data_IF_526372584260
#
_entry.id   IF_526372584260
#
_cell.length_a   1.000
_cell.length_b   1.000
_cell.length_c   1.000
_cell.angle_alpha   90.00
_cell.angle_beta   90.00
_cell.angle_gamma   90.00
#
_symmetry.space_group_name_H-M   'P 1'
#
loop_
_entity.id
_entity.type
_entity.pdbx_description
1 polymer ?
#
# COMPACT_ATOMS: atom_id res chain seq x y z
N UNK A 1 56.20 0.65 70.28
CA UNK A 1 57.20 1.75 69.82
C UNK A 1 56.48 2.49 68.67
N UNK A 2 56.69 3.92 69.04
CA UNK A 2 56.39 5.01 68.80
C UNK A 2 56.38 5.40 66.71
N UNK A 3 55.41 6.09 66.51
CA UNK A 3 55.27 6.64 65.45
C UNK A 3 53.94 6.81 64.02
N UNK A 4 53.50 7.71 63.88
CA UNK A 4 53.33 9.26 64.06
C UNK A 4 51.95 9.79 63.89
N UNK A 5 51.26 11.07 64.03
CA UNK A 5 50.76 12.26 63.40
C UNK A 5 49.27 11.99 63.00
N UNK A 6 48.57 12.39 63.10
CA UNK A 6 47.03 12.83 62.90
C UNK A 6 47.27 14.71 62.44
N UNK A 7 45.79 14.05 61.71
CA UNK A 7 45.31 15.52 61.08
C UNK A 7 45.35 16.18 59.66
N UNK A 8 44.15 15.65 58.43
CA UNK A 8 43.45 17.02 58.12
C UNK A 8 42.49 16.44 57.34
N UNK A 9 41.54 17.36 57.71
CA UNK A 9 39.92 17.73 57.09
C UNK A 9 40.43 18.18 55.93
N UNK A 10 39.21 17.93 54.92
CA UNK A 10 38.53 18.43 53.92
C UNK A 10 39.17 18.22 52.57
N UNK A 11 38.62 18.02 51.32
CA UNK A 11 36.97 18.91 50.77
C UNK A 11 36.62 18.02 50.03
N UNK A 12 35.47 18.20 49.32
CA UNK A 12 34.65 17.54 48.09
C UNK A 12 34.80 17.41 46.79
N UNK A 13 35.16 16.50 46.14
CA UNK A 13 35.40 16.15 44.54
C UNK A 13 33.56 15.65 43.75
N UNK A 14 32.86 16.52 43.36
CA UNK A 14 32.00 16.69 42.97
C UNK A 14 32.56 16.09 40.94
N UNK A 15 32.50 15.07 40.60
CA UNK A 15 33.23 15.09 39.12
C UNK A 15 32.58 13.73 38.72
N UNK A 16 31.70 12.78 38.58
CA UNK A 16 31.90 11.56 37.98
C UNK A 16 31.39 11.94 36.25
N UNK A 17 31.95 12.10 35.54
CA UNK A 17 31.64 12.53 33.93
C UNK A 17 30.21 11.76 33.19
N UNK A 18 29.63 12.36 32.37
CA UNK A 18 28.79 11.51 31.15
C UNK A 18 28.39 10.57 31.44
N UNK A 19 27.68 9.80 31.90
CA UNK A 19 26.88 8.37 31.27
C UNK A 19 25.73 9.41 29.88
N UNK A 20 26.27 8.39 28.66
CA UNK A 20 25.28 9.01 27.74
C UNK A 20 23.85 9.00 27.73
N UNK A 21 23.51 9.63 27.47
CA UNK A 21 21.61 9.60 27.48
C UNK A 21 21.72 10.10 25.94
N UNK A 22 21.41 8.84 25.50
CA UNK A 22 21.31 8.44 23.91
C UNK A 22 20.75 7.34 23.57
N UNK A 23 19.81 7.05 24.68
CA UNK A 23 18.88 5.68 24.07
C UNK A 23 17.76 6.07 24.55
N UNK A 24 16.78 7.30 25.12
CA UNK A 24 15.99 7.91 24.73
C UNK A 24 15.21 8.81 23.38
N UNK A 25 14.23 8.33 22.77
CA UNK A 25 13.79 9.21 22.04
C UNK A 25 14.72 8.53 20.68
N UNK A 26 13.92 7.36 19.89
CA UNK A 26 13.57 7.39 18.42
C UNK A 26 12.68 6.24 18.42
N UNK A 27 11.80 6.14 19.53
CA UNK A 27 10.21 5.70 19.43
C UNK A 27 9.69 6.65 18.04
N UNK A 28 10.44 6.52 16.77
CA UNK A 28 9.73 7.61 15.95
C UNK A 28 7.93 7.28 15.98
N UNK A 29 7.70 7.82 15.77
CA UNK A 29 6.05 8.02 15.78
C UNK A 29 5.60 7.21 15.04
N UNK A 30 5.07 6.29 15.12
CA UNK A 30 4.42 5.62 14.02
C UNK A 30 2.96 7.17 13.18
N UNK A 31 3.16 7.73 13.15
CA UNK A 31 1.63 8.58 12.75
C UNK A 31 1.21 6.91 12.28
N UNK A 32 -0.17 6.69 12.95
CA UNK A 32 -1.03 5.57 12.25
C UNK A 32 -0.91 5.86 10.61
N UNK A 33 -0.60 5.44 10.04
CA UNK A 33 -0.76 5.17 8.59
C UNK A 33 -2.06 5.39 8.03
N UNK A 34 -2.61 6.44 7.84
CA UNK A 34 -4.03 6.15 7.50
C UNK A 34 -4.07 4.84 6.30
N UNK A 35 -5.30 4.27 7.05
CA UNK A 35 -4.99 2.62 6.48
C UNK A 35 -6.77 2.53 6.10
N UNK A 36 -6.87 2.04 5.36
CA UNK A 36 -8.41 2.15 5.14
C UNK A 36 -9.53 0.27 4.98
N UNK A 37 -10.20 0.14 4.92
CA UNK A 37 -11.07 -1.49 4.89
C UNK A 37 -10.28 -2.07 4.28
N UNK A 38 -9.84 -3.42 4.25
CA UNK A 38 -9.68 -4.93 3.48
C UNK A 38 -10.50 -4.55 2.55
N UNK A 39 -9.83 -5.18 1.39
CA UNK A 39 -10.54 -4.95 0.02
C UNK A 39 -9.91 -6.02 -0.38
N UNK A 40 -10.96 -7.17 -0.83
CA UNK A 40 -10.90 -8.51 -1.77
C UNK A 40 -11.59 -8.90 -2.98
N UNK A 41 -10.53 -9.32 -3.56
CA UNK A 41 -10.37 -9.41 -5.05
C UNK A 41 -10.72 -10.94 -5.37
N UNK A 42 -12.16 -11.22 -4.73
CA UNK A 42 -12.63 -13.26 -5.30
C UNK A 42 -12.29 -13.41 -6.60
N UNK A 43 -11.04 -14.41 -7.35
CA UNK A 43 -11.18 -14.58 -8.52
C UNK A 43 -11.32 -16.07 -8.62
N UNK A 44 -11.23 -16.33 -9.82
CA UNK A 44 -10.78 -17.68 -10.25
C UNK A 44 -9.64 -18.82 -9.38
N UNK A 45 -8.91 -17.91 -9.10
CA UNK A 45 -7.49 -19.00 -8.38
C UNK A 45 -7.78 -18.36 -6.85
N UNK A 46 -8.66 -17.92 -6.44
CA UNK A 46 -8.77 -17.92 -5.03
C UNK A 46 -9.04 -16.55 -4.58
N UNK A 47 -8.90 -15.70 -3.39
CA UNK A 47 -8.84 -14.94 -2.99
C UNK A 47 -7.88 -13.87 -2.64
N UNK A 48 -7.78 -13.11 -3.85
CA UNK A 48 -6.54 -11.95 -2.74
C UNK A 48 -7.28 -10.63 -2.28
N UNK A 49 -6.65 -10.11 -1.21
CA UNK A 49 -6.97 -9.41 -0.52
C UNK A 49 -5.65 -7.89 -0.16
N UNK A 50 -5.69 -6.60 -0.19
CA UNK A 50 -5.45 -5.83 -0.07
C UNK A 50 -4.98 -4.59 0.86
N UNK A 51 -4.53 -4.08 1.96
CA UNK A 51 -4.97 -2.51 2.70
C UNK A 51 -4.68 -1.63 1.64
N UNK A 52 -5.64 -0.95 1.84
CA UNK A 52 -5.00 0.30 0.84
C UNK A 52 -3.97 1.25 2.21
N UNK A 53 -3.10 1.92 1.65
CA UNK A 53 -2.50 3.06 2.48
C UNK A 53 -2.93 4.27 1.95
N UNK A 54 -3.73 4.21 0.62
CA UNK A 54 -3.69 5.88 -0.17
C UNK A 54 -4.82 5.24 -0.45
N UNK A 55 -6.03 6.04 -0.56
CA UNK A 55 -7.30 5.90 -1.09
C UNK A 55 -7.60 7.61 -1.71
N UNK A 56 -7.65 8.29 -2.52
CA UNK A 56 -8.07 9.38 -3.33
C UNK A 56 -9.73 9.39 -4.65
N UNK A 57 -10.45 10.19 -3.84
CA UNK A 57 -11.36 10.31 -5.10
C UNK A 57 -11.31 11.93 -5.12
N UNK A 58 -11.66 12.52 -6.52
CA UNK A 58 -11.08 13.82 -6.96
C UNK A 58 -10.92 14.21 -7.93
N UNK A 59 -11.46 15.79 -8.18
CA UNK A 59 -10.89 16.30 -10.18
C UNK A 59 -9.44 15.88 -9.88
N UNK A 60 -9.40 15.32 -11.60
CA UNK A 60 -8.18 15.58 -11.72
C UNK A 60 -7.27 16.94 -11.95
N UNK A 61 -5.89 16.86 -12.08
CA UNK A 61 -5.50 18.23 -12.16
C UNK A 61 -5.64 19.08 -13.52
N UNK A 62 -5.40 17.98 -13.94
CA UNK A 62 -5.72 18.64 -15.90
C UNK A 62 -6.25 18.61 -16.36
N UNK A 63 -7.53 17.94 -16.29
CA UNK A 63 -8.99 17.47 -17.09
C UNK A 63 -9.72 18.14 -16.40
N UNK A 64 -9.76 18.40 -14.77
CA UNK A 64 -11.23 18.67 -14.20
C UNK A 64 -11.90 17.22 -13.89
N UNK A 65 -11.90 15.84 -14.46
CA UNK A 65 -12.75 15.21 -14.56
C UNK A 65 -12.37 14.50 -13.37
N UNK A 66 -14.09 13.58 -12.61
CA UNK A 66 -13.51 12.81 -11.64
C UNK A 66 -12.62 11.59 -11.70
N UNK A 67 -11.73 11.60 -10.92
CA UNK A 67 -10.62 10.55 -11.12
C UNK A 67 -10.46 10.05 -9.63
N UNK A 68 -9.53 8.96 -9.66
CA UNK A 68 -9.10 8.47 -8.33
C UNK A 68 -7.84 7.45 -8.66
N UNK A 69 -7.38 7.49 -7.17
CA UNK A 69 -6.39 6.25 -7.16
C UNK A 69 -5.81 5.48 -5.86
N UNK A 70 -5.44 4.50 -5.48
CA UNK A 70 -5.28 3.71 -4.67
C UNK A 70 -4.48 2.71 -4.58
N UNK A 71 -3.12 2.75 -3.51
CA UNK A 71 -2.06 1.61 -3.63
C UNK A 71 -2.45 1.09 -2.17
N UNK A 72 -1.92 -0.41 -1.97
CA UNK A 72 -2.03 -0.87 -0.90
C UNK A 72 -1.11 -2.43 -1.17
N UNK A 73 -0.59 -2.64 0.13
CA UNK A 73 -0.16 -4.12 0.92
C UNK A 73 -1.11 -4.94 0.76
N UNK A 74 -0.65 -6.44 0.48
CA UNK A 74 -1.67 -7.07 1.04
C UNK A 74 -1.22 -8.79 0.65
N UNK A 75 -2.27 -9.57 0.27
CA UNK A 75 -1.95 -11.19 0.21
C UNK A 75 -1.88 -11.90 -1.08
N UNK A 76 -1.65 -12.90 -1.72
CA UNK A 76 -1.93 -13.61 -2.85
C UNK A 76 -2.79 -14.97 -1.85
N UNK A 77 -3.64 -15.47 -2.85
CA UNK A 77 -4.63 -16.76 -2.46
C UNK A 77 -3.81 -17.67 -1.93
N UNK A 78 -2.18 -17.84 -2.43
CA UNK A 78 -1.52 -18.66 -1.77
C UNK A 78 -0.23 -18.30 -0.36
N UNK A 79 -0.91 -16.89 -0.11
CA UNK A 79 0.03 -16.80 1.39
C UNK A 79 1.38 -15.20 0.44
N UNK A 80 1.47 -15.42 -0.47
CA UNK A 80 2.53 -14.35 -1.11
C UNK A 80 2.01 -12.85 -0.86
N UNK A 81 3.05 -11.99 -0.55
CA UNK A 81 2.97 -10.66 -0.55
C UNK A 81 2.33 -10.08 -1.68
N UNK A 82 1.50 -9.06 -1.88
CA UNK A 82 0.88 -8.96 -2.59
C UNK A 82 1.19 -6.88 -2.95
N UNK A 83 1.39 -5.84 -3.84
CA UNK A 83 1.26 -4.48 -3.79
C UNK A 83 0.35 -4.49 -5.10
N UNK A 84 -0.83 -3.60 -4.43
CA UNK A 84 -1.95 -3.48 -5.45
C UNK A 84 -1.71 -1.89 -5.59
N UNK A 85 -2.34 -1.69 -6.77
CA UNK A 85 -1.91 0.09 -7.26
C UNK A 85 -3.22 -0.02 -8.31
N UNK A 86 -4.35 0.73 -7.97
CA UNK A 86 -5.20 1.30 -9.06
C UNK A 86 -5.32 2.56 -9.32
N UNK A 87 -5.51 2.99 -10.80
CA UNK A 87 -5.80 4.06 -11.01
C UNK A 87 -6.54 3.88 -12.73
N UNK A 88 -7.53 5.77 -12.37
CA UNK A 88 -7.77 5.90 -13.79
C UNK A 88 -7.11 6.59 -14.64
N UNK A 89 -6.62 5.96 -15.95
CA UNK A 89 -5.66 6.68 -17.03
C UNK A 89 -6.94 7.11 -17.54
N UNK A 90 -6.58 8.63 -17.42
CA UNK A 90 -7.67 10.06 -17.68
C UNK A 90 -7.51 10.82 -19.48
N UNK A 91 -6.43 10.14 -20.53
CA UNK A 91 -6.48 10.26 -21.34
C UNK A 91 -6.62 9.38 -22.77
N UNK A 92 -7.22 8.50 -22.32
CA UNK A 92 -7.61 7.77 -23.78
C UNK A 92 -9.41 7.04 -23.13
N UNK A 93 -10.22 7.64 -23.52
CA UNK A 93 -11.58 6.24 -22.86
C UNK A 93 -11.64 5.47 -24.00
N UNK A 94 -10.88 4.72 -24.73
CA UNK A 94 -10.36 3.67 -25.00
C UNK A 94 -9.72 2.55 -24.21
N UNK A 95 -8.84 3.19 -23.58
CA UNK A 95 -8.35 2.29 -22.44
C UNK A 95 -9.03 2.64 -21.37
N UNK A 96 -9.13 1.37 -20.69
CA UNK A 96 -10.18 1.44 -19.20
C UNK A 96 -9.09 1.54 -17.94
N UNK A 97 -9.36 1.64 -16.66
CA UNK A 97 -8.83 1.51 -15.46
C UNK A 97 -7.41 0.69 -15.60
N UNK A 98 -6.19 1.56 -14.84
CA UNK A 98 -5.33 0.51 -14.66
C UNK A 98 -5.49 -0.43 -13.10
N UNK A 99 -5.40 -1.13 -13.32
CA UNK A 99 -5.18 -1.89 -11.90
C UNK A 99 -3.85 -2.84 -11.97
N UNK A 100 -3.30 -2.96 -11.54
CA UNK A 100 -2.28 -3.76 -11.22
C UNK A 100 -2.01 -4.68 -9.73
N UNK A 101 -2.09 -6.07 -9.59
CA UNK A 101 -1.58 -7.17 -8.54
C UNK A 101 -0.07 -7.55 -8.72
N UNK A 102 1.04 -6.82 -8.36
CA UNK A 102 2.43 -7.02 -8.02
C UNK A 102 2.30 -8.30 -6.85
N UNK A 103 2.65 -9.63 -7.53
CA UNK A 103 2.71 -10.75 -6.27
C UNK A 103 4.30 -10.84 -6.35
N UNK A 104 4.68 -10.72 -4.69
CA UNK A 104 5.79 -11.55 -4.97
C UNK A 104 6.62 -10.13 -3.70
N UNK A 105 6.16 -8.69 -3.54
CA UNK A 105 6.24 -7.80 -3.27
C UNK A 105 4.85 -6.87 -2.38
N UNK A 106 5.51 -6.52 -1.13
CA UNK A 106 4.45 -5.83 -0.63
C UNK A 106 4.77 -4.02 -0.59
N UNK A 107 5.32 -3.68 -1.47
CA UNK A 107 6.30 -2.31 -1.89
C UNK A 107 6.20 -1.59 -3.38
N UNK A 108 6.21 -0.91 -3.88
CA UNK A 108 5.86 0.00 -4.99
C UNK A 108 6.86 0.02 -5.87
N UNK A 109 8.64 -0.17 -4.86
CA UNK A 109 9.75 0.11 -6.12
C UNK A 109 10.44 -0.93 -5.77
N UNK A 110 9.68 -2.17 -5.13
CA UNK A 110 10.52 -3.53 -5.70
C UNK A 110 10.10 -4.69 -6.68
N UNK A 111 10.73 -5.01 -7.43
CA UNK A 111 10.60 -5.89 -8.71
C UNK A 111 9.73 -7.28 -7.88
N UNK A 112 8.74 -7.17 -8.97
CA UNK A 112 7.93 -8.05 -8.44
C UNK A 112 8.07 -9.30 -9.42
N UNK A 113 7.70 -10.31 -8.34
CA UNK A 113 8.05 -11.76 -9.73
C UNK A 113 7.07 -12.34 -10.37
N UNK A 114 5.87 -11.47 -10.31
CA UNK A 114 4.54 -11.54 -11.42
C UNK A 114 3.86 -10.73 -10.90
N UNK A 115 3.33 -9.81 -12.15
CA UNK A 115 2.36 -8.67 -12.43
C UNK A 115 1.40 -9.12 -13.26
N UNK A 116 -0.55 -9.05 -12.83
CA UNK A 116 -1.09 -9.06 -13.16
C UNK A 116 -1.74 -7.77 -13.51
N UNK A 117 -2.20 -7.74 -14.43
CA UNK A 117 -2.24 -6.80 -15.24
C UNK A 117 -4.52 -6.34 -15.70
N UNK A 118 -5.28 -5.66 -15.37
CA UNK A 118 -6.98 -5.67 -15.63
C UNK A 118 -6.92 -5.00 -16.77
N UNK A 119 -7.66 -5.79 -17.65
CA UNK A 119 -7.99 -5.19 -19.04
C UNK A 119 -6.62 -4.58 -19.55
N UNK A 120 -5.72 -5.07 -19.37
CA UNK A 120 -4.61 -4.92 -20.60
C UNK A 120 -4.55 -4.94 -22.30
N UNK A 121 -4.05 -4.47 -23.05
CA UNK A 121 -3.86 -4.30 -24.19
C UNK A 121 -4.19 -5.87 -24.83
N UNK A 122 -3.52 -6.62 -23.82
CA UNK A 122 -3.61 -8.35 -24.56
C UNK A 122 -5.10 -8.88 -24.32
N UNK A 123 -5.93 -8.33 -23.13
CA UNK A 123 -7.14 -8.40 -22.77
C UNK A 123 -8.16 -8.12 -24.55
N UNK A 124 -7.63 -6.89 -24.64
CA UNK A 124 -8.55 -6.62 -26.13
C UNK A 124 -7.99 -7.29 -27.41
N UNK A 125 -6.97 -8.23 -27.49
CA UNK A 125 -6.95 -9.32 -28.37
C UNK A 125 -7.73 -10.47 -28.15
N UNK A 126 -8.24 -10.27 -26.57
CA UNK A 126 -9.39 -11.45 -26.34
C UNK A 126 -10.51 -11.19 -26.27
N UNK A 127 -10.73 -9.85 -26.88
CA UNK A 127 -12.10 -9.19 -27.16
C UNK A 127 -12.98 -9.24 -25.40
N UNK A 128 -11.86 -9.02 -24.70
CA UNK A 128 -12.66 -8.09 -22.94
C UNK A 128 -12.80 -7.21 -23.08
N UNK A 129 -14.30 -6.52 -22.82
CA UNK A 129 -14.27 -5.61 -22.52
C UNK A 129 -13.98 -4.84 -21.68
N UNK A 130 -13.31 -3.34 -21.74
CA UNK A 130 -12.56 -2.41 -20.85
C UNK A 130 -13.77 -2.30 -19.50
N UNK A 131 -13.17 -2.92 -18.38
CA UNK A 131 -14.09 -2.60 -17.24
C UNK A 131 -14.15 -1.15 -16.74
N UNK A 132 -15.48 -0.75 -16.34
CA UNK A 132 -15.11 1.02 -16.51
C UNK A 132 -15.70 0.96 -14.73
N UNK A 133 -15.55 1.75 -14.52
CA UNK A 133 -15.38 2.45 -12.99
C UNK A 133 -17.04 3.13 -12.57
N UNK A 134 -17.52 2.69 -11.60
CA UNK A 134 -18.42 3.55 -11.46
C UNK A 134 -17.96 4.88 -10.07
N UNK A 135 -18.11 5.72 -9.91
CA UNK A 135 -17.92 6.60 -9.08
C UNK A 135 -19.08 7.47 -8.32
N UNK A 136 -19.42 7.10 -6.79
CA UNK A 136 -20.26 7.75 -6.21
C UNK A 136 -19.89 8.56 -5.20
N UNK A 137 -19.70 9.80 -4.97
CA UNK A 137 -19.14 10.44 -4.25
C UNK A 137 -17.93 9.92 -3.96
N UNK A 138 -17.13 9.37 -2.75
CA UNK A 138 -16.08 8.47 -2.41
C UNK A 138 -15.88 7.50 -2.56
N UNK A 139 -16.59 6.37 -3.05
CA UNK A 139 -17.43 5.04 -3.13
C UNK A 139 -17.03 4.92 -4.87
N UNK A 140 -16.68 3.83 -5.30
CA UNK A 140 -16.15 2.74 -6.58
C UNK A 140 -16.18 1.92 -6.15
N UNK A 141 -16.70 1.22 -7.68
CA UNK A 141 -17.53 0.09 -7.87
C UNK A 141 -16.96 -0.16 -9.10
N UNK A 142 -16.15 -1.64 -8.98
CA UNK A 142 -15.91 -2.21 -10.59
C UNK A 142 -15.82 -3.14 -10.82
N UNK A 143 -16.75 -3.51 -11.92
CA UNK A 143 -17.25 -4.92 -12.71
C UNK A 143 -16.34 -5.14 -13.24
N UNK A 144 -16.35 -6.79 -14.22
CA UNK A 144 -15.75 -7.20 -15.04
C UNK A 144 -14.17 -7.07 -15.25
N UNK A 145 -13.48 -7.32 -14.11
CA UNK A 145 -12.52 -7.06 -13.93
C UNK A 145 -11.70 -8.64 -14.73
N UNK A 146 -10.81 -8.83 -15.75
CA UNK A 146 -10.31 -9.77 -15.94
C UNK A 146 -8.79 -9.17 -16.22
N UNK A 147 -7.92 -10.08 -15.18
CA UNK A 147 -6.24 -9.92 -15.06
C UNK A 147 -6.07 -10.36 -16.13
N UNK A 148 -5.06 -10.38 -16.96
CA UNK A 148 -3.50 -11.15 -17.82
C UNK A 148 -1.86 -10.89 -17.11
N UNK A 149 -1.51 -12.05 -17.76
CA UNK A 149 0.01 -12.46 -17.22
C UNK A 149 0.65 -12.63 -18.58
N UNK A 150 1.70 -12.58 -18.79
CA UNK A 150 2.61 -12.89 -19.84
C UNK A 150 1.64 -13.25 -21.44
N UNK A 151 0.75 -12.38 -21.57
CA UNK A 151 0.26 -12.96 -22.79
C UNK A 151 -1.17 -13.58 -22.91
N UNK A 152 -1.11 -14.65 -22.12
CA UNK A 152 -2.06 -15.84 -22.24
C UNK A 152 -2.58 -16.42 -20.77
N UNK A 153 -2.38 -16.41 -19.97
CA UNK A 153 -2.71 -16.60 -18.69
C UNK A 153 -3.93 -15.46 -18.06
N UNK A 154 -5.13 -15.65 -17.20
CA UNK A 154 -6.08 -14.74 -16.84
C UNK A 154 -6.23 -15.27 -15.62
N UNK A 155 -6.81 -14.19 -14.85
CA UNK A 155 -7.39 -14.48 -13.54
C UNK A 155 -8.63 -13.32 -13.74
N UNK A 156 -9.96 -14.07 -13.88
CA UNK A 156 -11.22 -13.46 -13.37
C UNK A 156 -11.56 -13.04 -12.25
N UNK A 157 -12.12 -11.95 -11.84
CA UNK A 157 -12.77 -11.47 -11.09
C UNK A 157 -14.31 -12.09 -10.93
N UNK A 158 -14.57 -12.88 -9.52
CA UNK A 158 -16.16 -13.31 -9.78
C UNK A 158 -16.40 -12.05 -9.31
N UNK A 159 -16.88 -11.39 -8.68
CA UNK A 159 -17.29 -10.03 -8.44
C UNK A 159 -17.03 -8.68 -8.35
N UNK A 160 -17.87 -7.40 -8.38
CA UNK A 160 -17.81 -6.47 -8.44
C UNK A 160 -16.40 -5.92 -7.13
N UNK A 161 -15.99 -5.61 -7.13
CA UNK A 161 -15.05 -4.76 -6.29
C UNK A 161 -15.49 -3.69 -5.54
N UNK A 162 -15.93 -3.55 -4.54
CA UNK A 162 -16.01 -1.82 -3.71
C UNK A 162 -15.28 -1.71 -2.70
N UNK A 163 -15.22 -0.54 -3.24
CA UNK A 163 -14.19 0.80 -2.57
C UNK A 163 -14.65 1.96 -1.99
N UNK A 164 -14.58 2.09 -0.54
CA UNK A 164 -15.38 3.49 0.32
C UNK A 164 -14.24 4.01 1.01
N UNK A 165 -13.55 5.27 -0.25
CA UNK A 165 -12.13 6.17 0.33
C UNK A 165 -12.77 6.87 1.57
N UNK A 166 -14.01 7.11 1.83
CA UNK A 166 -14.40 7.80 3.33
C UNK A 166 -13.93 7.30 4.63
N UNK A 167 -14.13 6.02 4.21
CA UNK A 167 -13.95 5.10 5.52
C UNK A 167 -12.12 5.10 5.86
N UNK A 168 -11.55 5.59 7.25
CA UNK A 168 -10.41 5.64 7.44
C UNK A 168 -10.85 4.25 8.85
N UNK A 169 -9.81 3.30 8.74
CA UNK A 169 -9.42 2.70 10.29
C UNK A 169 -8.75 3.42 11.20
#
# INVERSE_FOLDING_TARGET
>A
MAGACSKSESEAVAGAPNAPAAAQKTAAQRTSATSYPKIAIDTDAGLFWFEPRRCSVGPDADSGVLSFSMEGAGQSPDGQAVYVTLEDEDDNPEQGLEMRINVGTDQPFKTPEIVWIANDAVAHGLRIPAAKPVIEGQRITIDGLVFTRGGHERLTAKAAIQIDCSRRK
#
